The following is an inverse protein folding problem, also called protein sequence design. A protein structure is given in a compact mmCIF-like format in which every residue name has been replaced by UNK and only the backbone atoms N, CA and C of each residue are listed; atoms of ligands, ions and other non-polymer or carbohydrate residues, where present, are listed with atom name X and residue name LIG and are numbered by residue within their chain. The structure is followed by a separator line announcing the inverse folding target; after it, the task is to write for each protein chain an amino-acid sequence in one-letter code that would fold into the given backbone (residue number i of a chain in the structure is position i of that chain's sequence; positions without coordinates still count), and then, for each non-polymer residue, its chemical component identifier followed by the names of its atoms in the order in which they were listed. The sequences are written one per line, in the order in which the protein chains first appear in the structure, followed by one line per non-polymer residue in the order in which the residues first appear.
data_IF_112394415767
#
_entry.id   IF_112394415767
#
_cell.length_a   1.000
_cell.length_b   1.000
_cell.length_c   1.000
_cell.angle_alpha   90.00
_cell.angle_beta   90.00
_cell.angle_gamma   90.00
#
_symmetry.space_group_name_H-M   'P 1'
#
loop_
_entity.id
_entity.type
_entity.pdbx_description
1 polymer ?
#
# COMPACT_ATOMS: atom_id res chain seq x y z
N UNK A 1 -8.48 25.88 -0.02
CA UNK A 1 -9.18 24.33 0.11
C UNK A 1 -7.87 23.67 0.38
N UNK A 2 -7.84 23.11 2.20
CA UNK A 2 -7.29 22.02 2.15
C UNK A 2 -7.39 20.73 1.59
N UNK A 3 -6.40 19.50 1.27
CA UNK A 3 -6.60 18.54 0.86
C UNK A 3 -6.46 17.97 2.16
N UNK A 4 -7.62 17.51 2.80
CA UNK A 4 -7.58 16.80 4.18
C UNK A 4 -6.56 15.49 3.68
N UNK A 5 -5.66 14.94 3.97
CA UNK A 5 -4.93 13.92 4.01
C UNK A 5 -5.98 12.86 4.73
N UNK A 6 -6.92 12.37 3.42
CA UNK A 6 -7.59 10.96 3.82
C UNK A 6 -6.05 9.82 4.21
N UNK A 7 -6.04 9.75 5.35
CA UNK A 7 -5.32 8.31 5.57
C UNK A 7 -6.15 6.99 5.81
N UNK A 8 -5.28 6.34 4.77
CA UNK A 8 -5.91 5.09 4.46
C UNK A 8 -6.57 4.33 5.41
N UNK A 9 -7.94 4.11 5.37
CA UNK A 9 -8.30 3.19 6.55
C UNK A 9 -7.32 1.87 6.81
N UNK A 10 -7.84 1.14 8.27
CA UNK A 10 -6.96 0.26 8.45
C UNK A 10 -7.63 -1.04 7.59
N UNK A 11 -9.11 -1.12 7.44
CA UNK A 11 -9.83 -1.90 6.34
C UNK A 11 -8.99 -1.60 4.83
N UNK A 12 -8.80 -0.50 4.63
CA UNK A 12 -8.47 -0.60 2.94
C UNK A 12 -6.68 -1.34 3.18
N UNK A 13 -6.01 -0.76 4.27
CA UNK A 13 -4.68 -1.38 4.82
C UNK A 13 -4.22 -3.02 4.60
N UNK A 14 -5.69 -3.70 4.99
CA UNK A 14 -5.97 -5.43 5.18
C UNK A 14 -5.94 -5.53 3.70
N UNK A 15 -6.76 -4.94 2.67
CA UNK A 15 -7.20 -5.19 1.64
C UNK A 15 -6.08 -5.32 1.23
N UNK A 16 -5.37 -4.01 0.64
CA UNK A 16 -4.33 -3.83 -0.18
C UNK A 16 -2.75 -4.81 0.14
N UNK A 17 -2.98 -5.33 1.45
CA UNK A 17 -2.11 -6.44 1.98
C UNK A 17 -2.41 -7.64 1.32
N UNK A 18 -3.45 -7.81 1.17
CA UNK A 18 -4.63 -9.57 0.95
C UNK A 18 -3.90 -8.99 -0.86
N UNK A 19 -4.44 -8.22 -1.48
CA UNK A 19 -3.70 -7.68 -3.26
C UNK A 19 -2.66 -8.36 -3.43
N UNK A 20 -1.22 -7.54 -2.69
CA UNK A 20 -0.21 -7.63 -2.24
C UNK A 20 -0.15 -9.07 -2.62
N UNK A 21 -0.29 -9.96 -1.73
CA UNK A 21 -0.07 -11.16 -1.44
C UNK A 21 -0.14 -12.05 -2.81
N UNK A 22 -1.85 -11.55 -3.38
CA UNK A 22 -2.08 -12.52 -4.28
C UNK A 22 -1.56 -11.28 -5.76
N UNK A 23 -0.61 -10.68 -6.29
CA UNK A 23 0.26 -10.00 -6.87
C UNK A 23 -0.20 -9.24 -7.85
N UNK A 24 -1.89 -8.92 -7.21
CA UNK A 24 -2.65 -7.63 -8.17
C UNK A 24 -1.69 -6.45 -8.94
N UNK A 25 -1.83 -6.20 -9.82
CA UNK A 25 -1.55 -5.06 -9.92
C UNK A 25 -1.91 -3.84 -9.37
N UNK A 26 -0.92 -2.91 -9.04
CA UNK A 26 -1.19 -1.40 -8.68
C UNK A 26 -2.19 -0.81 -9.12
N UNK A 27 -2.19 -0.94 -10.22
CA UNK A 27 -3.10 -0.12 -11.27
C UNK A 27 -4.81 -0.84 -11.03
N UNK A 28 -5.06 -1.65 -10.59
CA UNK A 28 -6.09 -2.28 -10.43
C UNK A 28 -6.25 -1.75 -8.74
N UNK A 29 -5.57 -2.18 -7.90
CA UNK A 29 -5.48 -1.49 -6.61
C UNK A 29 -6.10 -0.40 -6.38
N UNK A 30 -5.67 0.27 -6.89
CA UNK A 30 -5.65 2.09 -7.24
C UNK A 30 -7.51 2.46 -7.68
N UNK A 31 -7.99 1.30 -8.48
CA UNK A 31 -9.10 1.39 -9.00
C UNK A 31 -10.21 0.85 -7.71
N UNK A 32 -9.52 -0.32 -6.98
CA UNK A 32 -10.22 -1.15 -6.41
C UNK A 32 -10.69 -0.23 -5.02
N UNK A 33 -9.27 0.50 -4.47
CA UNK A 33 -9.65 1.28 -3.29
C UNK A 33 -10.15 2.67 -3.55
N UNK A 34 -10.22 3.11 -4.85
CA UNK A 34 -10.65 4.64 -5.12
C UNK A 34 -9.40 5.50 -5.00
N UNK A 35 -8.37 4.74 -4.80
CA UNK A 35 -6.99 6.13 -4.32
C UNK A 35 -6.22 6.13 -5.36
N UNK A 36 -5.31 7.16 -5.33
CA UNK A 36 -3.85 7.39 -6.26
C UNK A 36 -3.37 6.37 -6.33
N UNK A 37 -2.44 6.09 -7.38
CA UNK A 37 -1.61 4.80 -7.58
C UNK A 37 -0.41 5.50 -6.45
N UNK A 38 0.05 6.57 -6.19
CA UNK A 38 1.46 6.98 -5.50
C UNK A 38 1.15 7.14 -4.05
N UNK A 39 -0.54 6.96 -3.58
CA UNK A 39 -0.47 6.22 -2.13
C UNK A 39 -0.67 4.81 -2.01
N UNK A 40 -0.70 4.20 -3.32
CA UNK A 40 -1.16 2.63 -3.03
C UNK A 40 0.61 2.48 -2.73
N UNK A 41 1.60 3.06 -3.85
CA UNK A 41 3.26 3.16 -3.45
C UNK A 41 3.40 3.45 -2.48
N UNK A 42 3.43 4.31 -1.65
CA UNK A 42 3.98 5.04 -0.37
C UNK A 42 3.23 3.93 1.00
N UNK A 43 2.41 3.21 0.24
CA UNK A 43 1.22 2.83 1.99
C UNK A 43 2.43 0.77 1.87
N UNK A 44 2.45 0.43 0.48
CA UNK A 44 3.09 -0.85 0.10
C UNK A 44 4.85 -0.89 0.58
N UNK A 45 5.13 0.76 0.30
CA UNK A 45 6.32 0.78 1.00
C UNK A 45 6.47 1.13 2.53
N UNK A 46 5.33 1.73 3.10
CA UNK A 46 5.56 1.58 4.55
C UNK A 46 5.39 0.36 5.54
N UNK A 47 4.46 -0.32 4.55
CA UNK A 47 4.39 -1.73 5.11
C UNK A 47 5.54 -2.82 4.43
N UNK A 48 6.28 -2.46 3.76
CA UNK A 48 7.26 -3.29 3.98
C UNK A 48 8.29 -3.75 5.23
N UNK A 49 8.24 -4.53 5.21
CA UNK A 49 9.14 -4.81 6.53
C UNK A 49 10.50 -5.09 5.75
N UNK A 50 11.87 -4.36 6.44
CA UNK A 50 13.05 -4.90 5.41
C UNK A 50 13.42 -5.08 6.89
N UNK A 51 13.69 -6.83 7.11
CA UNK A 51 14.32 -7.23 7.87
C UNK A 51 15.77 -6.69 8.12
N UNK A 52 16.43 -6.21 8.94
CA UNK A 52 17.39 -4.99 9.40
C UNK A 52 18.74 -5.87 9.35
N UNK A 53 18.22 -7.71 9.84
CA UNK A 53 18.94 -8.30 10.71
C UNK A 53 19.72 -9.63 9.89
N UNK A 54 19.50 -9.61 8.55
CA UNK A 54 20.15 -10.22 7.78
C UNK A 54 21.02 -9.32 6.95
N UNK A 55 22.41 -9.89 7.33
CA UNK A 55 23.62 -9.02 5.94
C UNK A 55 23.27 -9.92 4.94
N UNK A 56 23.08 -9.13 3.39
CA UNK A 56 23.29 -9.98 2.25
C UNK A 56 24.90 -10.57 2.35
N UNK A 57 24.90 -11.84 2.17
CA UNK A 57 25.84 -12.16 1.84
C UNK A 57 26.48 -13.02 0.72
#
# INVERSE_FOLDING_TARGET
MSRCYTQITLADRRRLHHMVAAKVPVNEMARQLGRHRSTIYREIRRNTFRDRELPDY
#
